data_IF_807042573551
#
_entry.id   IF_807042573551
#
_cell.length_a   1.000
_cell.length_b   1.000
_cell.length_c   1.000
_cell.angle_alpha   90.00
_cell.angle_beta   90.00
_cell.angle_gamma   90.00
#
_symmetry.space_group_name_H-M   'P 1'
#
loop_
_entity.id
_entity.type
_entity.pdbx_description
1 polymer ?
#
# COMPACT_ATOMS: atom_id res chain seq x y z
N UNK A 1 -40.34 -1.34 -14.47
CA UNK A 1 -39.09 -1.44 -13.99
C UNK A 1 -38.29 0.47 -13.89
N UNK A 2 -38.31 0.29 -12.01
CA UNK A 2 -37.84 1.27 -11.78
C UNK A 2 -36.32 1.43 -11.89
N UNK A 3 -36.07 2.12 -12.18
CA UNK A 3 -34.25 2.15 -12.46
C UNK A 3 -34.25 2.65 -10.65
N UNK A 4 -33.23 1.52 -9.89
CA UNK A 4 -33.13 2.25 -8.89
C UNK A 4 -31.35 2.68 -8.92
N UNK A 5 -31.62 4.14 -9.19
CA UNK A 5 -29.90 4.76 -9.38
C UNK A 5 -29.43 4.00 -7.70
N UNK A 6 -28.37 3.48 -8.44
CA UNK A 6 -27.34 2.87 -7.13
C UNK A 6 -26.88 4.76 -6.64
N UNK A 7 -27.19 4.72 -5.54
CA UNK A 7 -26.56 6.28 -4.65
C UNK A 7 -24.97 5.70 -4.79
N UNK A 8 -23.95 6.42 -5.87
CA UNK A 8 -22.76 6.02 -5.62
C UNK A 8 -21.90 6.38 -4.66
N UNK A 9 -21.56 5.54 -3.87
CA UNK A 9 -20.80 6.05 -2.28
C UNK A 9 -20.24 7.19 -2.75
N UNK A 10 -20.04 8.05 -2.06
CA UNK A 10 -19.10 9.01 -2.61
C UNK A 10 -17.78 8.94 -1.71
N UNK A 11 -16.63 8.75 -1.83
CA UNK A 11 -15.35 8.76 -1.26
C UNK A 11 -15.26 10.35 -0.64
N UNK A 12 -14.93 10.08 0.74
CA UNK A 12 -15.01 11.14 2.04
C UNK A 12 -13.61 11.26 2.20
N UNK A 13 -12.69 12.59 2.18
CA UNK A 13 -11.48 12.37 2.46
C UNK A 13 -11.87 13.65 4.05
N UNK A 14 -11.09 13.26 5.22
CA UNK A 14 -10.14 13.75 5.89
C UNK A 14 -8.96 13.86 6.49
N UNK A 15 -8.35 15.20 6.86
CA UNK A 15 -6.99 14.88 7.01
C UNK A 15 -6.95 15.84 8.80
N UNK A 16 -6.37 14.80 9.29
CA UNK A 16 -5.90 14.75 10.99
C UNK A 16 -4.71 15.70 11.53
N UNK A 17 -4.52 16.62 12.28
CA UNK A 17 -3.33 17.21 12.57
C UNK A 17 -3.16 16.75 13.49
N UNK A 18 -2.21 16.74 14.29
CA UNK A 18 -1.79 17.23 15.77
C UNK A 18 -1.50 18.54 16.52
N UNK A 19 -2.16 19.10 17.29
CA UNK A 19 -1.94 20.58 18.06
C UNK A 19 -0.61 21.11 17.97
N UNK A 20 -0.17 21.68 17.93
CA UNK A 20 0.90 22.28 18.20
C UNK A 20 1.41 21.86 20.19
N UNK A 21 2.51 20.83 20.23
CA UNK A 21 2.95 20.76 21.37
C UNK A 21 2.71 19.36 21.58
N UNK A 22 1.54 18.55 21.32
CA UNK A 22 1.14 16.91 20.46
C UNK A 22 1.93 16.25 19.18
N UNK A 23 2.33 17.16 18.47
CA UNK A 23 2.82 17.35 17.10
C UNK A 23 4.57 16.26 17.21
N UNK A 24 4.88 15.94 18.03
CA UNK A 24 5.87 15.23 18.32
C UNK A 24 7.01 14.06 16.87
N UNK A 25 5.64 13.70 16.54
CA UNK A 25 6.04 12.87 15.34
C UNK A 25 6.68 13.69 13.97
N UNK A 26 6.26 14.99 13.51
CA UNK A 26 6.23 16.25 13.29
C UNK A 26 7.29 16.57 13.39
N UNK A 27 8.07 17.15 14.61
CA UNK A 27 9.25 17.87 15.53
C UNK A 27 10.19 16.53 14.85
N UNK A 28 9.98 15.67 15.50
CA UNK A 28 11.68 14.84 15.62
C UNK A 28 11.62 14.28 13.76
N UNK A 29 11.08 14.42 13.01
CA UNK A 29 11.29 14.02 11.51
C UNK A 29 11.93 15.09 11.11
N UNK A 30 11.09 16.38 11.44
CA UNK A 30 11.70 18.00 11.06
C UNK A 30 13.19 17.89 11.57
N UNK A 31 13.88 17.55 12.37
CA UNK A 31 14.96 17.60 13.18
C UNK A 31 15.78 16.60 12.14
N UNK A 32 15.32 15.57 12.27
CA UNK A 32 16.16 14.60 11.65
C UNK A 32 16.56 14.70 10.09
N UNK A 33 15.15 15.47 9.04
CA UNK A 33 15.64 15.92 8.05
C UNK A 33 16.89 17.32 7.90
N UNK A 34 16.24 17.81 9.16
CA UNK A 34 16.98 19.32 8.60
C UNK A 34 18.86 18.80 9.09
N UNK A 35 19.18 17.70 9.71
CA UNK A 35 20.16 17.66 10.68
C UNK A 35 20.96 16.17 9.43
N UNK A 36 20.35 14.95 9.11
CA UNK A 36 21.15 14.60 8.12
C UNK A 36 21.08 15.43 6.68
N UNK A 37 19.76 15.73 6.23
CA UNK A 37 20.21 16.78 4.80
C UNK A 37 21.20 18.40 4.84
N UNK A 38 21.13 18.25 6.02
CA UNK A 38 22.09 19.58 6.16
C UNK A 38 20.84 20.94 5.50
N UNK A 39 19.38 20.69 6.02
CA UNK A 39 18.37 21.95 4.94
C UNK A 39 18.47 22.86 6.31
N UNK A 40 19.18 24.14 5.54
CA UNK A 40 19.15 25.74 5.99
C UNK A 40 17.82 26.24 6.12
N UNK A 41 17.68 26.28 4.71
CA UNK A 41 16.07 26.67 4.12
C UNK A 41 15.29 26.31 4.78
N UNK A 42 14.73 24.94 5.40
CA UNK A 42 13.44 24.51 6.04
C UNK A 42 13.43 25.29 7.16
N UNK A 43 12.12 25.66 7.56
CA UNK A 43 11.56 26.45 8.52
C UNK A 43 10.73 25.58 9.99
N UNK A 44 9.86 24.34 8.83
CA UNK A 44 9.18 24.22 9.45
C UNK A 44 8.60 22.66 8.80
N UNK A 45 8.14 21.84 9.54
CA UNK A 45 7.45 20.66 8.89
C UNK A 45 6.25 20.11 9.63
N UNK A 46 5.20 19.56 8.99
CA UNK A 46 3.64 19.42 9.53
C UNK A 46 3.14 18.29 8.75
N UNK A 47 2.74 17.45 9.50
CA UNK A 47 2.16 15.75 9.21
C UNK A 47 0.76 16.21 9.02
N UNK A 48 0.17 15.69 8.36
CA UNK A 48 -1.17 15.71 8.18
C UNK A 48 -1.59 13.85 8.16
N UNK A 49 -2.62 13.09 9.01
CA UNK A 49 -2.94 11.89 8.65
C UNK A 49 -3.76 12.26 7.69
N UNK A 50 -3.86 11.80 6.36
CA UNK A 50 -4.86 12.16 5.21
C UNK A 50 -5.63 10.33 5.40
N UNK A 51 -7.04 10.09 5.79
CA UNK A 51 -8.08 9.35 5.26
C UNK A 51 -8.96 9.48 4.21
N UNK A 52 -9.09 8.68 3.57
CA UNK A 52 -9.93 8.28 2.14
C UNK A 52 -11.20 7.45 2.81
N UNK A 53 -12.35 7.35 2.95
CA UNK A 53 -13.31 6.58 3.30
C UNK A 53 -14.14 6.91 2.57
N UNK A 54 -14.49 4.92 2.52
CA UNK A 54 -15.88 4.60 1.25
C UNK A 54 -17.07 4.03 2.51
N UNK A 55 -18.01 3.77 1.68
CA UNK A 55 -18.85 2.20 1.78
C UNK A 55 -19.94 3.05 3.43
N UNK A 56 -19.55 4.15 3.84
CA UNK A 56 -20.53 4.71 4.75
C UNK A 56 -21.25 5.44 4.79
N UNK A 57 -22.00 5.33 5.99
CA UNK A 57 -23.29 6.73 5.69
C UNK A 57 -23.27 7.37 6.05
N UNK A 58 -23.84 9.18 6.13
CA UNK A 58 -23.61 10.33 6.72
C UNK A 58 -23.98 9.86 8.20
N UNK A 59 -24.63 9.23 8.92
CA UNK A 59 -24.32 9.33 10.15
C UNK A 59 -23.21 8.34 10.64
N UNK A 60 -23.01 7.24 10.28
CA UNK A 60 -21.70 7.00 10.74
C UNK A 60 -20.60 7.58 10.67
N UNK A 61 -20.38 8.37 9.05
CA UNK A 61 -19.19 9.06 9.40
C UNK A 61 -18.88 10.04 10.23
N UNK A 62 -20.28 11.26 10.53
CA UNK A 62 -20.22 12.13 11.89
C UNK A 62 -19.61 11.56 12.64
N UNK A 63 -20.62 10.37 13.68
CA UNK A 63 -19.86 9.31 14.43
C UNK A 63 -18.27 9.44 14.75
N UNK A 64 -17.74 8.95 13.25
CA UNK A 64 -16.55 7.96 13.20
C UNK A 64 -15.08 9.69 13.25
N UNK A 65 -15.32 11.04 13.18
CA UNK A 65 -14.82 11.63 13.40
C UNK A 65 -14.05 12.12 14.15
N UNK A 66 -14.49 11.89 15.44
CA UNK A 66 -14.47 12.32 16.87
C UNK A 66 -14.54 10.97 17.52
N UNK A 67 -14.55 9.50 17.07
CA UNK A 67 -14.42 8.51 17.49
C UNK A 67 -13.35 7.58 17.17
N UNK A 68 -12.90 7.72 15.90
CA UNK A 68 -11.94 7.00 15.15
C UNK A 68 -10.81 7.47 15.13
N UNK A 69 -10.80 8.87 14.36
CA UNK A 69 -9.96 9.61 13.39
C UNK A 69 -9.29 10.57 14.15
N UNK A 70 -10.22 11.10 15.14
CA UNK A 70 -9.67 12.49 15.77
C UNK A 70 -10.18 12.55 17.10
N UNK A 71 -8.81 12.90 18.29
CA UNK A 71 -8.97 12.88 19.00
C UNK A 71 -9.05 14.42 19.67
N UNK A 72 -10.35 15.14 19.88
CA UNK A 72 -10.65 16.62 19.49
C UNK A 72 -9.66 17.56 21.10
N UNK A 73 -9.28 16.90 21.92
CA UNK A 73 -8.51 17.38 22.74
C UNK A 73 -6.75 17.66 22.32
N UNK A 74 -6.64 16.84 21.32
CA UNK A 74 -5.05 17.02 20.61
C UNK A 74 -4.80 17.22 19.12
N UNK A 75 -6.07 16.62 18.88
CA UNK A 75 -6.26 16.83 17.39
C UNK A 75 -7.01 17.96 16.79
N UNK A 76 -6.88 18.36 15.14
CA UNK A 76 -7.39 19.38 14.73
C UNK A 76 -8.00 18.27 12.92
N UNK A 77 -9.06 18.33 13.43
CA UNK A 77 -9.44 17.78 12.06
C UNK A 77 -10.59 19.05 10.83
N UNK A 78 -9.97 18.36 9.13
CA UNK A 78 -10.12 18.96 8.07
C UNK A 78 -10.64 18.22 7.28
N UNK A 79 -12.14 18.82 6.91
CA UNK A 79 -12.66 17.71 5.69
C UNK A 79 -12.39 18.50 4.34
N UNK A 80 -12.37 17.17 3.68
CA UNK A 80 -12.00 17.30 1.85
C UNK A 80 -10.96 18.14 1.60
N UNK A 81 -10.22 18.91 2.59
CA UNK A 81 -9.57 19.82 1.83
C UNK A 81 -8.67 20.23 3.32
N UNK A 82 -7.42 20.11 2.82
CA UNK A 82 -6.22 21.00 3.68
C UNK A 82 -6.42 21.71 4.08
N UNK A 83 -5.67 22.33 5.46
CA UNK A 83 -5.85 23.98 6.45
C UNK A 83 -5.44 24.85 5.23
N UNK A 84 -6.28 25.93 5.17
CA UNK A 84 -6.06 27.21 4.20
C UNK A 84 -4.59 27.25 4.18
N UNK A 85 -3.74 27.59 5.10
CA UNK A 85 -2.38 28.05 5.56
C UNK A 85 -1.13 26.88 4.50
N UNK A 86 -1.93 25.92 4.44
CA UNK A 86 -1.32 25.09 3.54
C UNK A 86 -0.72 25.17 2.26
N UNK A 87 -1.52 26.26 1.27
CA UNK A 87 -1.92 26.57 0.23
C UNK A 87 -0.75 26.57 -0.75
N UNK A 88 0.55 27.35 -0.59
CA UNK A 88 1.58 28.27 -0.61
C UNK A 88 2.77 27.18 0.25
N UNK A 89 2.29 25.88 0.94
CA UNK A 89 3.19 25.32 1.24
C UNK A 89 4.06 24.20 0.25
N UNK A 90 5.03 23.75 0.02
CA UNK A 90 5.69 22.45 -0.64
C UNK A 90 4.91 21.27 0.31
N UNK A 91 4.02 20.39 -0.30
CA UNK A 91 3.50 19.02 0.10
C UNK A 91 3.52 18.11 -0.68
N UNK A 92 3.68 16.68 -0.06
CA UNK A 92 3.56 15.78 -0.76
C UNK A 92 2.97 14.46 0.56
N UNK A 93 2.40 13.32 -0.11
CA UNK A 93 1.91 12.19 0.41
C UNK A 93 2.64 10.95 -0.02
N UNK A 94 2.62 10.10 1.53
CA UNK A 94 3.15 8.62 1.80
C UNK A 94 2.30 7.78 1.90
N UNK A 95 1.95 7.18 0.67
CA UNK A 95 1.12 5.69 1.41
C UNK A 95 1.69 4.36 0.89
N UNK A 96 1.02 3.41 1.60
CA UNK A 96 1.90 2.25 1.33
C UNK A 96 1.74 1.29 0.22
N UNK A 97 2.35 0.50 -0.37
CA UNK A 97 2.63 -0.11 -1.09
C UNK A 97 1.23 -0.59 -1.62
N UNK A 98 0.84 -1.21 -2.60
CA UNK A 98 -0.77 -2.34 -2.89
C UNK A 98 0.30 -3.97 -2.52
N UNK A 99 -0.98 -4.09 -1.47
CA UNK A 99 -0.53 -5.38 -0.61
C UNK A 99 0.02 -5.32 0.35
N UNK A 100 0.92 -4.43 0.60
CA UNK A 100 1.38 -3.51 2.30
C UNK A 100 0.60 -3.70 3.37
N UNK A 101 0.49 -4.39 4.55
CA UNK A 101 -0.78 -4.08 5.57
C UNK A 101 -0.83 -2.77 6.23
N UNK A 102 -1.66 -1.56 5.89
CA UNK A 102 -1.59 -0.21 6.53
C UNK A 102 -2.39 -0.39 7.60
N UNK A 103 -1.55 -0.71 9.15
CA UNK A 103 -2.67 -0.53 9.93
C UNK A 103 -3.27 0.41 10.90
N UNK A 104 -3.00 1.54 9.67
CA UNK A 104 -3.85 2.65 10.29
C UNK A 104 -5.23 2.64 9.62
N UNK A 105 -5.36 2.39 8.65
CA UNK A 105 -6.25 2.08 7.44
C UNK A 105 -7.25 0.68 7.72
N UNK A 106 -6.62 -0.86 8.47
CA UNK A 106 -7.05 -1.82 9.10
C UNK A 106 -8.20 -1.42 10.22
N UNK A 107 -6.93 -0.43 11.28
CA UNK A 107 -7.86 -0.36 12.55
C UNK A 107 -9.17 0.71 12.13
N UNK A 108 -8.66 1.81 11.26
CA UNK A 108 -10.08 2.61 11.76
C UNK A 108 -11.04 1.88 10.61
N UNK A 109 -11.06 0.96 9.72
CA UNK A 109 -12.07 0.30 9.05
C UNK A 109 -13.05 -0.79 10.23
N UNK A 110 -12.14 -1.46 10.76
CA UNK A 110 -12.54 -2.24 12.15
C UNK A 110 -13.46 -1.79 13.29
N UNK A 111 -12.77 -0.20 13.42
CA UNK A 111 -13.60 0.58 14.57
C UNK A 111 -15.00 1.17 13.96
N UNK A 112 -14.84 1.67 12.92
CA UNK A 112 -16.14 1.95 12.07
C UNK A 112 -17.02 0.51 11.78
N UNK A 113 -16.73 -0.73 11.46
CA UNK A 113 -17.25 -1.84 12.09
C UNK A 113 -17.93 -2.18 13.24
N UNK A 114 -17.25 -1.95 14.24
CA UNK A 114 -17.73 -1.82 15.36
C UNK A 114 -18.88 -1.18 15.87
N UNK A 115 -18.59 0.18 15.38
CA UNK A 115 -19.57 1.19 15.56
C UNK A 115 -20.94 1.36 15.05
N UNK A 116 -21.15 0.33 13.55
CA UNK A 116 -22.20 -0.07 12.81
C UNK A 116 -22.92 -0.86 13.51
N UNK A 117 -22.66 -1.43 14.60
CA UNK A 117 -23.46 -2.57 15.35
C UNK A 117 -23.07 -4.12 14.20
N UNK A 118 -22.11 -4.35 13.38
CA UNK A 118 -22.58 -5.80 12.67
C UNK A 118 -24.11 -5.81 11.53
N UNK A 119 -24.32 -4.14 11.65
CA UNK A 119 -25.69 -4.44 10.77
C UNK A 119 -25.41 -5.00 9.57
N UNK A 120 -27.00 -6.26 9.14
CA UNK A 120 -27.10 -6.49 8.36
C UNK A 120 -26.53 -6.94 6.87
N UNK A 121 -26.02 -7.56 6.10
CA UNK A 121 -26.09 -7.92 4.98
C UNK A 121 -27.20 -6.95 3.62
N UNK A 122 -26.05 -5.76 3.04
CA UNK A 122 -26.98 -5.21 1.86
C UNK A 122 -27.36 -5.90 1.11
N UNK A 123 -28.25 -5.95 0.24
CA UNK A 123 -28.75 -6.66 -0.52
C UNK A 123 -27.67 -7.09 -1.84
N UNK A 124 -27.15 -6.44 -1.78
CA UNK A 124 -25.40 -6.55 -2.87
C UNK A 124 -24.68 -7.55 -2.63
N UNK A 125 -25.27 -8.13 -1.26
CA UNK A 125 -23.98 -9.22 -0.45
C UNK A 125 -22.84 -8.35 -0.21
N UNK A 126 -22.41 -7.29 0.46
CA UNK A 126 -21.46 -6.45 1.04
C UNK A 126 -22.48 -6.42 2.65
N UNK A 127 -21.42 -6.60 3.86
CA UNK A 127 -21.60 -6.11 4.86
C UNK A 127 -22.27 -5.01 4.86
N UNK A 128 -23.14 -4.72 5.81
CA UNK A 128 -23.52 -3.03 5.47
C UNK A 128 -22.68 -2.63 7.05
N UNK A 129 -21.77 -1.62 6.45
CA UNK A 129 -20.53 -1.81 7.67
C UNK A 129 -19.33 -2.26 7.11
N UNK A 130 -18.68 -2.98 6.22
CA UNK A 130 -17.55 -3.03 5.58
C UNK A 130 -17.19 -1.68 5.17
N UNK A 131 -16.66 -0.87 5.83
CA UNK A 131 -15.66 0.48 5.22
C UNK A 131 -14.91 0.20 4.90
N UNK A 132 -14.31 0.77 3.64
CA UNK A 132 -12.87 0.89 2.94
C UNK A 132 -12.10 1.88 3.53
N UNK A 133 -11.27 2.27 3.99
CA UNK A 133 -10.20 3.02 4.30
C UNK A 133 -8.69 2.75 3.63
N UNK A 134 -8.54 3.81 2.97
CA UNK A 134 -6.94 4.74 2.68
C UNK A 134 -6.05 5.56 3.67
N UNK A 135 -5.51 5.23 3.85
CA UNK A 135 -4.62 6.07 4.79
C UNK A 135 -3.34 6.39 4.19
N UNK A 136 -3.16 7.95 4.29
CA UNK A 136 -1.37 8.03 3.61
C UNK A 136 -1.12 9.93 4.50
N UNK A 137 0.10 9.87 4.58
CA UNK A 137 0.89 10.87 5.47
C UNK A 137 1.28 11.93 4.88
N UNK A 138 0.58 12.57 4.89
CA UNK A 138 0.57 14.47 4.12
C UNK A 138 1.52 14.79 4.71
N UNK A 139 3.05 15.27 4.30
CA UNK A 139 4.07 16.26 4.80
C UNK A 139 4.07 17.34 4.38
N UNK A 140 4.06 18.66 4.97
CA UNK A 140 3.99 19.57 4.04
C UNK A 140 5.46 20.61 5.09
N UNK A 141 5.92 20.87 4.01
CA UNK A 141 7.29 21.64 4.38
C UNK A 141 6.81 23.26 4.16
N UNK A 142 7.42 23.68 5.21
CA UNK A 142 7.93 25.33 4.96
C UNK A 142 9.09 26.04 4.87
N UNK A 143 8.94 26.81 4.05
CA UNK A 143 10.16 27.54 4.00
C UNK A 143 10.95 27.29 2.11
N UNK A 144 12.38 27.88 2.21
CA UNK A 144 12.69 28.05 0.91
C UNK A 144 13.60 26.66 0.64
N UNK A 145 13.15 25.70 -0.20
CA UNK A 145 13.95 25.00 -0.37
C UNK A 145 13.92 24.39 -2.12
N UNK A 146 15.40 24.52 -2.86
CA UNK A 146 14.95 24.14 -4.14
C UNK A 146 14.78 22.98 -4.62
N UNK A 147 14.82 22.19 -5.98
CA UNK A 147 14.21 21.45 -6.18
C UNK A 147 14.85 19.85 -5.80
N UNK A 148 16.37 19.87 -5.69
CA UNK A 148 17.22 18.95 -5.03
C UNK A 148 16.91 18.55 -3.83
N UNK A 149 16.58 19.80 -3.03
CA UNK A 149 16.47 19.42 -1.49
C UNK A 149 14.96 19.11 -1.38
N UNK A 150 14.06 19.35 -2.21
CA UNK A 150 12.40 18.65 -2.19
C UNK A 150 12.56 17.16 -2.05
N UNK A 151 13.34 16.73 -3.53
CA UNK A 151 13.60 15.64 -3.79
C UNK A 151 14.33 14.74 -2.92
N UNK A 152 15.21 15.13 -2.31
CA UNK A 152 15.67 14.48 -1.19
C UNK A 152 15.24 14.30 -0.36
N UNK A 153 14.19 15.16 0.52
CA UNK A 153 13.06 15.12 1.61
C UNK A 153 12.57 13.88 1.32
N UNK A 154 11.67 13.95 -0.33
CA UNK A 154 11.00 12.94 -0.53
C UNK A 154 11.78 11.51 -0.37
N UNK A 155 12.37 11.27 -1.10
CA UNK A 155 13.37 10.44 -0.78
C UNK A 155 13.88 9.52 0.63
N UNK A 156 14.01 10.51 1.35
CA UNK A 156 13.99 10.48 2.96
C UNK A 156 12.63 9.95 3.89
N UNK A 157 11.96 10.11 3.23
CA UNK A 157 10.63 10.07 3.51
C UNK A 157 9.80 8.76 3.07
N UNK A 158 10.20 8.30 1.73
CA UNK A 158 9.74 7.34 1.20
C UNK A 158 10.45 5.93 1.30
N UNK A 159 10.45 4.49 1.73
CA UNK A 159 10.91 3.84 2.05
C UNK A 159 10.55 2.63 0.69
N UNK A 160 10.98 2.65 -0.66
CA UNK A 160 10.66 2.24 -2.08
C UNK A 160 10.39 0.70 -1.95
N UNK A 161 10.54 -0.15 -0.89
CA UNK A 161 10.31 -1.27 -0.74
C UNK A 161 9.04 -1.75 0.04
N UNK A 162 8.07 -0.75 0.67
CA UNK A 162 6.74 -0.79 1.73
C UNK A 162 6.20 0.44 1.10
N UNK A 163 6.65 1.36 0.60
CA UNK A 163 5.56 2.73 0.35
C UNK A 163 6.09 3.53 -0.73
N UNK A 164 5.23 4.25 -1.35
CA UNK A 164 4.82 5.66 -2.63
C UNK A 164 4.72 7.02 -2.09
N UNK A 165 5.20 7.34 -3.20
CA UNK A 165 4.31 8.90 -3.00
C UNK A 165 3.05 8.73 -3.52
N UNK A 166 1.69 9.20 -2.81
CA UNK A 166 0.32 9.04 -2.88
C UNK A 166 0.18 10.42 -4.08
N UNK A 167 -1.27 9.83 -4.84
CA UNK A 167 -2.07 10.56 -5.28
C UNK A 167 -2.51 11.70 -4.93
N UNK A 168 -2.59 13.10 -4.93
CA UNK A 168 -3.03 14.18 -4.12
C UNK A 168 -4.36 14.18 -4.27
N UNK A 169 -5.18 13.63 -5.99
CA UNK A 169 -6.13 13.74 -6.03
C UNK A 169 -7.10 12.90 -5.20
N UNK A 170 -8.15 13.63 -5.22
CA UNK A 170 -9.35 12.15 -4.35
C UNK A 170 -10.00 11.44 -5.16
N UNK A 171 -9.53 9.93 -5.03
CA UNK A 171 -10.45 9.30 -6.02
C UNK A 171 -11.33 9.02 -5.89
N UNK A 172 -12.50 8.54 -6.73
CA UNK A 172 -13.76 8.71 -7.55
C UNK A 172 -14.29 7.37 -6.50
N UNK A 173 -13.68 6.33 -5.98
CA UNK A 173 -14.03 5.22 -5.24
C UNK A 173 -12.68 4.60 -4.90
N UNK A 174 -12.97 3.44 -3.65
CA UNK A 174 -11.60 3.00 -3.15
C UNK A 174 -11.47 1.30 -3.38
N UNK A 175 -12.55 1.19 -4.93
CA UNK A 175 -12.05 -0.31 -4.67
C UNK A 175 -11.09 -0.27 -5.32
N UNK A 176 -10.53 -1.94 -4.93
CA UNK A 176 -9.20 -1.82 -5.80
C UNK A 176 -9.69 -2.96 -7.47
N UNK A 177 -9.54 -2.41 -7.96
CA UNK A 177 -9.39 -3.77 -9.26
C UNK A 177 -8.24 -4.29 -9.14
N UNK A 178 -9.05 -5.47 -8.61
CA UNK A 178 -7.93 -6.74 -8.67
C UNK A 178 -8.11 -7.43 -10.07
N UNK A 179 -6.62 -7.05 -10.76
CA UNK A 179 -6.33 -7.29 -11.92
C UNK A 179 -6.45 -9.30 -11.72
N UNK A 180 -7.03 -9.83 -12.38
CA UNK A 180 -6.55 -11.08 -12.02
C UNK A 180 -5.05 -11.07 -12.94
N UNK A 181 -3.97 -12.19 -11.54
CA UNK A 181 -3.01 -11.97 -11.88
C UNK A 181 -3.03 -13.23 -13.42
N UNK A 182 -1.63 -13.00 -14.35
CA UNK A 182 -1.98 -13.86 -15.65
C UNK A 182 -1.24 -15.01 -14.98
N UNK A 183 -1.99 -16.28 -15.72
CA UNK A 183 -1.37 -17.76 -15.48
C UNK A 183 0.14 -17.92 -15.56
N UNK A 184 0.73 -18.43 -14.54
CA UNK A 184 1.99 -18.88 -14.62
C UNK A 184 2.58 -19.16 -15.62
N UNK A 185 3.62 -18.45 -16.26
CA UNK A 185 3.89 -18.81 -18.15
C UNK A 185 4.63 -20.76 -17.43
N UNK A 186 4.15 -21.14 -18.72
CA UNK A 186 5.30 -22.55 -19.09
C UNK A 186 6.76 -21.75 -19.54
N UNK A 187 7.97 -23.17 -19.25
CA UNK A 187 9.17 -22.63 -19.82
C UNK A 187 9.22 -23.87 -20.76
N UNK A 188 8.90 -22.92 -21.90
CA UNK A 188 8.52 -23.60 -23.27
C UNK A 188 10.00 -24.19 -23.96
N UNK A 189 10.21 -25.43 -24.63
CA UNK A 189 11.20 -26.15 -24.45
C UNK A 189 12.02 -26.55 -23.36
N UNK A 190 11.79 -26.64 -21.98
CA UNK A 190 12.86 -27.09 -20.94
C UNK A 190 13.10 -28.32 -21.39
N UNK A 191 12.37 -29.26 -21.19
CA UNK A 191 12.57 -30.80 -21.35
C UNK A 191 13.10 -31.34 -22.59
N UNK A 192 13.71 -30.18 -24.08
CA UNK A 192 14.17 -30.51 -25.02
C UNK A 192 15.54 -29.87 -24.63
N UNK A 193 15.64 -28.95 -23.71
CA UNK A 193 17.51 -28.74 -23.51
C UNK A 193 18.11 -29.26 -23.37
N UNK A 194 19.31 -28.66 -24.57
CA UNK A 194 20.74 -29.56 -24.21
C UNK A 194 21.60 -29.62 -22.84
N UNK A 195 22.41 -30.28 -22.17
CA UNK A 195 22.71 -29.98 -21.21
C UNK A 195 23.90 -28.55 -21.28
N UNK A 196 24.26 -27.79 -22.01
CA UNK A 196 24.98 -26.30 -22.33
C UNK A 196 23.72 -25.69 -22.18
N UNK A 197 22.75 -25.63 -22.84
CA UNK A 197 21.18 -24.87 -22.46
C UNK A 197 21.19 -24.67 -20.92
N UNK A 198 20.41 -25.72 -20.47
CA UNK A 198 20.67 -26.04 -19.30
C UNK A 198 21.20 -25.61 -18.41
N UNK A 199 22.18 -25.26 -18.26
CA UNK A 199 23.54 -25.14 -17.54
C UNK A 199 23.45 -23.20 -17.70
N UNK A 200 23.29 -22.58 -18.94
CA UNK A 200 23.14 -21.45 -19.12
C UNK A 200 21.94 -21.04 -18.60
N UNK A 201 20.52 -21.90 -18.60
CA UNK A 201 19.29 -20.79 -18.02
C UNK A 201 19.28 -21.41 -16.52
N UNK A 202 19.97 -22.34 -16.41
CA UNK A 202 20.20 -22.20 -14.35
C UNK A 202 21.12 -20.55 -14.28
N UNK A 203 22.40 -20.58 -14.89
CA UNK A 203 23.04 -19.28 -14.15
C UNK A 203 21.89 -17.83 -14.51
N UNK A 204 21.15 -18.15 -15.92
CA UNK A 204 20.51 -16.69 -15.69
C UNK A 204 19.75 -16.52 -14.93
N UNK A 205 18.72 -17.63 -14.75
CA UNK A 205 17.74 -17.45 -13.76
C UNK A 205 18.42 -17.58 -12.38
N UNK A 206 19.38 -17.53 -12.57
CA UNK A 206 19.74 -17.34 -10.91
C UNK A 206 19.37 -18.51 -9.91
N UNK A 207 19.34 -19.94 -10.22
CA UNK A 207 18.98 -21.09 -9.14
C UNK A 207 20.30 -21.52 -8.73
N UNK A 208 19.74 -22.05 -7.23
CA UNK A 208 20.85 -21.95 -6.10
C UNK A 208 20.43 -23.81 -6.45
N UNK A 209 20.82 -24.47 -7.32
CA UNK A 209 20.72 -25.83 -7.25
C UNK A 209 22.21 -26.03 -8.17
N UNK A 210 22.56 -27.41 -7.78
CA UNK A 210 23.30 -27.87 -9.03
C UNK A 210 23.05 -28.43 -10.85
N UNK A 211 24.19 -28.66 -11.49
CA UNK A 211 24.00 -29.17 -12.74
C UNK A 211 23.30 -30.14 -12.60
N UNK A 212 23.44 -30.93 -11.87
CA UNK A 212 22.79 -32.42 -11.46
C UNK A 212 21.74 -32.21 -11.40
N UNK A 213 21.43 -31.45 -10.17
CA UNK A 213 19.83 -31.21 -9.78
C UNK A 213 19.17 -30.55 -10.72
N UNK A 214 19.49 -29.77 -11.99
CA UNK A 214 18.34 -29.47 -13.13
C UNK A 214 18.32 -30.31 -13.59
N UNK A 215 19.37 -31.17 -14.15
CA UNK A 215 19.11 -32.20 -15.15
C UNK A 215 18.20 -33.49 -14.69
N UNK A 216 18.06 -33.34 -13.22
CA UNK A 216 17.13 -34.75 -12.75
C UNK A 216 16.11 -33.86 -12.96
N UNK A 217 15.26 -32.42 -12.64
CA UNK A 217 14.37 -31.77 -12.75
C UNK A 217 14.25 -31.75 -14.06
N UNK A 218 14.70 -31.67 -15.36
CA UNK A 218 14.52 -31.53 -16.90
C UNK A 218 14.10 -33.21 -17.02
N UNK A 219 14.79 -34.82 -16.85
CA UNK A 219 14.36 -35.79 -17.01
C UNK A 219 12.81 -36.08 -16.14
N UNK A 220 12.73 -35.36 -14.88
CA UNK A 220 11.43 -35.97 -14.24
C UNK A 220 10.33 -35.10 -14.98
N UNK A 221 10.43 -33.94 -15.62
CA UNK A 221 9.56 -33.61 -16.43
C UNK A 221 9.29 -33.94 -17.60
N UNK A 222 10.39 -34.61 -18.66
CA UNK A 222 10.08 -34.83 -19.46
C UNK A 222 9.29 -36.49 -19.37
N UNK A 223 9.89 -37.64 -18.15
CA UNK A 223 9.76 -38.74 -18.50
C UNK A 223 8.24 -38.87 -17.69
N UNK A 224 8.60 -38.42 -16.25
CA UNK A 224 6.96 -38.81 -15.56
C UNK A 224 6.39 -37.83 -15.21
N UNK A 225 5.93 -36.33 -15.74
CA UNK A 225 5.53 -35.46 -15.66
C UNK A 225 4.55 -35.57 -17.06
N UNK A 226 5.32 -35.79 -17.85
CA UNK A 226 5.51 -35.81 -20.08
C UNK A 226 5.08 -34.09 -19.90
N UNK A 227 5.20 -32.79 -19.16
CA UNK A 227 4.86 -31.43 -19.57
C UNK A 227 5.82 -30.58 -19.30
N UNK A 228 6.09 -29.75 -19.83
CA UNK A 228 7.07 -28.39 -19.36
C UNK A 228 6.83 -28.00 -18.03
N UNK A 229 7.90 -27.81 -17.53
CA UNK A 229 7.57 -26.76 -16.11
C UNK A 229 6.99 -25.53 -16.15
N UNK A 230 6.52 -25.29 -14.56
CA UNK A 230 6.07 -23.48 -14.97
C UNK A 230 7.33 -22.64 -13.90
N UNK A 231 7.51 -21.86 -14.65
CA UNK A 231 8.70 -20.72 -14.00
C UNK A 231 8.37 -20.72 -12.10
N UNK A 232 7.75 -21.75 -11.38
CA UNK A 232 8.16 -21.89 -9.94
C UNK A 232 8.66 -23.14 -9.69
N UNK A 233 9.06 -23.76 -11.11
CA UNK A 233 10.09 -24.93 -10.70
C UNK A 233 10.85 -25.05 -9.70
N UNK A 234 11.85 -23.72 -9.13
CA UNK A 234 12.46 -23.89 -8.06
C UNK A 234 11.94 -24.11 -6.67
N UNK A 235 10.19 -24.03 -6.77
CA UNK A 235 10.14 -24.72 -5.44
C UNK A 235 9.50 -26.23 -5.37
N UNK A 236 9.30 -26.84 -6.37
CA UNK A 236 8.87 -28.24 -6.28
C UNK A 236 10.26 -28.77 -5.74
N UNK A 237 11.51 -28.59 -6.32
CA UNK A 237 12.31 -29.08 -5.73
C UNK A 237 12.91 -28.85 -4.09
N UNK A 238 12.48 -27.80 -3.71
CA UNK A 238 12.42 -27.84 -2.32
C UNK A 238 11.41 -28.65 -1.54
N UNK A 239 10.25 -29.18 -2.08
CA UNK A 239 9.48 -29.82 -1.49
C UNK A 239 10.03 -31.48 -1.49
N UNK A 240 10.43 -32.03 -2.75
CA UNK A 240 11.09 -33.74 -3.05
C UNK A 240 12.04 -33.68 -2.13
N UNK A 241 13.23 -32.70 -1.52
CA UNK A 241 13.81 -32.82 -1.01
C UNK A 241 13.62 -32.99 0.72
N UNK A 242 12.87 -32.12 1.33
CA UNK A 242 12.22 -32.69 2.68
C UNK A 242 11.51 -33.65 2.60
N UNK A 243 10.68 -34.87 1.79
CA UNK A 243 10.47 -35.94 1.68
C UNK A 243 10.95 -37.22 2.00
N UNK A 244 12.37 -36.68 1.41
CA UNK A 244 13.34 -38.17 1.26
C UNK A 244 14.33 -37.77 2.71
N UNK A 245 13.95 -37.42 3.40
CA UNK A 245 15.12 -37.16 4.90
C UNK A 245 14.41 -37.60 5.64
#
# INVERSE_FOLDING_TARGET
MRNVRKDKSMVRRIYVEKKRGFDVEAEELFSSIKDDLHLKGLKKLRILNRYDIDGIDDATYEAAKFTVFAEPAIDMLYEEKMPDDTRSAIFFAVEYLPGQYDQRADSAAQCIKLMSGGRKQAEDGRDAGDAVVKFARVIVLEGRLSSKEKEAVKNYCVNPVDSRIAAVEKPENLEMEQTEPEDVASIEGFTDMTEPELEAYRKEMGFAMSAEDIKFVQEYYRDTEKRHPTCKIGRAVQQECRDRS
#
